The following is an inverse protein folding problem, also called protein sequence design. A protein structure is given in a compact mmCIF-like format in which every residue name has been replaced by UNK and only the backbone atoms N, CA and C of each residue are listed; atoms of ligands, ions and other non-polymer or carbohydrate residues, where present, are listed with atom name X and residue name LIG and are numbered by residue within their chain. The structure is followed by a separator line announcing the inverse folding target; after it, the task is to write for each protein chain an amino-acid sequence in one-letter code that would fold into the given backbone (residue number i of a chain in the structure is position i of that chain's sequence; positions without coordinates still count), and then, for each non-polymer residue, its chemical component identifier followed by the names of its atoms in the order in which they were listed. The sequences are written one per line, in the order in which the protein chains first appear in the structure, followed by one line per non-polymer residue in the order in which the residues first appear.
data_IF_743660211739
#
_entry.id   IF_743660211739
#
_cell.length_a   1.000
_cell.length_b   1.000
_cell.length_c   1.000
_cell.angle_alpha   90.00
_cell.angle_beta   90.00
_cell.angle_gamma   90.00
#
_symmetry.space_group_name_H-M   'P 1'
#
loop_
_entity.id
_entity.type
_entity.pdbx_description
1 polymer ?
#
# COMPACT_ATOMS: atom_id res chain seq x y z
N UNK A 1 -9.90 -7.34 6.07
CA UNK A 1 -11.12 -7.27 5.82
C UNK A 1 -10.24 -7.33 4.04
N UNK A 2 -10.92 -7.69 2.76
CA UNK A 2 -10.15 -7.73 1.96
C UNK A 2 -10.41 -6.70 0.94
N UNK A 3 -9.56 -6.33 -0.24
CA UNK A 3 -9.95 -5.73 -1.51
C UNK A 3 -10.87 -5.55 -1.67
N UNK A 4 -11.53 -6.56 -2.60
CA UNK A 4 -12.82 -6.69 -2.93
C UNK A 4 -13.55 -6.27 -1.77
N UNK A 5 -13.53 -6.70 -0.56
CA UNK A 5 -14.97 -6.72 0.41
C UNK A 5 -15.17 -5.09 0.41
N UNK A 6 -14.03 -4.25 0.63
CA UNK A 6 -14.04 -2.75 1.00
C UNK A 6 -14.47 -1.69 -0.50
N UNK A 7 -14.18 -2.41 -1.19
CA UNK A 7 -14.46 -1.99 -2.94
C UNK A 7 -15.66 -2.19 -3.34
N UNK A 8 -16.60 -3.09 -2.06
CA UNK A 8 -17.61 -3.75 -2.79
C UNK A 8 -18.77 -2.38 -1.90
N UNK A 9 -18.28 -1.96 -0.56
CA UNK A 9 -18.96 -1.23 0.45
C UNK A 9 -18.30 0.18 -0.04
N UNK A 10 -17.56 0.58 -0.82
CA UNK A 10 -17.27 1.37 -1.27
C UNK A 10 -18.50 2.02 -2.51
N UNK A 11 -18.87 1.20 -3.46
CA UNK A 11 -19.26 0.72 -4.39
C UNK A 11 -20.68 1.07 -4.02
N UNK A 12 -21.35 -0.22 -2.62
CA UNK A 12 -23.27 -0.13 -2.29
C UNK A 12 -23.23 1.53 -1.58
N UNK A 13 -22.32 2.17 -1.16
CA UNK A 13 -22.33 3.58 -0.20
C UNK A 13 -22.58 4.71 -1.50
N UNK A 14 -21.77 4.84 -2.10
CA UNK A 14 -22.06 5.67 -3.66
C UNK A 14 -23.21 5.45 -4.26
N UNK A 15 -23.33 3.92 -4.84
CA UNK A 15 -25.30 3.58 -5.40
C UNK A 15 -26.52 4.13 -4.64
N UNK A 16 -25.78 3.56 -2.78
CA UNK A 16 -27.49 4.53 -2.12
C UNK A 16 -27.40 5.98 -2.13
N UNK A 17 -25.95 6.90 -2.16
CA UNK A 17 -26.34 7.72 -2.45
C UNK A 17 -26.54 8.58 -3.52
N UNK A 18 -26.61 7.97 -4.71
CA UNK A 18 -26.95 8.55 -5.90
C UNK A 18 -28.58 8.31 -5.31
N UNK A 19 -28.85 9.67 -6.22
CA UNK A 19 -30.68 9.98 -6.39
C UNK A 19 -30.79 8.85 -8.45
N UNK A 20 -29.57 8.88 -9.09
CA UNK A 20 -29.85 8.42 -9.75
C UNK A 20 -30.56 6.97 -10.21
N UNK A 21 -31.56 7.41 -11.34
CA UNK A 21 -33.17 6.27 -11.19
C UNK A 21 -32.33 5.21 -12.36
N UNK A 22 -31.50 6.14 -13.15
CA UNK A 22 -31.03 5.02 -14.21
C UNK A 22 -29.35 5.39 -13.98
N UNK A 23 -28.47 4.15 -14.40
CA UNK A 23 -26.98 4.40 -14.24
C UNK A 23 -26.84 3.62 -15.42
N UNK A 24 -25.77 4.42 -16.71
CA UNK A 24 -25.49 3.94 -17.94
C UNK A 24 -24.59 2.69 -17.66
N UNK A 25 -24.28 1.78 -18.36
CA UNK A 25 -22.84 0.93 -18.00
C UNK A 25 -21.97 1.67 -17.75
N UNK A 26 -21.24 2.30 -18.78
CA UNK A 26 -20.19 3.56 -18.63
C UNK A 26 -20.23 3.86 -17.00
N UNK A 27 -20.99 4.59 -16.43
CA UNK A 27 -21.39 5.07 -15.18
C UNK A 27 -21.12 4.39 -13.99
N UNK A 28 -21.62 2.75 -14.42
CA UNK A 28 -21.39 1.98 -13.34
C UNK A 28 -19.59 1.16 -13.14
N UNK A 29 -19.34 1.23 -14.60
CA UNK A 29 -17.93 0.79 -14.50
C UNK A 29 -17.21 1.64 -13.92
N UNK A 30 -17.44 3.18 -14.27
CA UNK A 30 -15.99 4.19 -13.48
C UNK A 30 -16.40 4.39 -11.90
N UNK A 31 -17.11 3.45 -11.71
CA UNK A 31 -17.68 4.01 -9.87
C UNK A 31 -17.12 2.37 -9.65
N UNK A 32 -17.14 1.09 -10.28
CA UNK A 32 -16.42 0.26 -9.72
C UNK A 32 -14.89 0.37 -9.66
N UNK A 33 -14.15 1.27 -10.70
CA UNK A 33 -12.91 1.16 -10.51
C UNK A 33 -12.22 2.46 -9.60
N UNK A 34 -13.41 3.37 -9.37
CA UNK A 34 -13.04 4.20 -8.43
C UNK A 34 -12.99 3.92 -6.86
N UNK A 35 -13.84 2.77 -6.52
CA UNK A 35 -14.34 2.14 -5.67
C UNK A 35 -13.08 1.27 -5.15
N UNK A 36 -12.59 0.34 -6.40
CA UNK A 36 -11.36 -0.05 -6.19
C UNK A 36 -10.15 0.47 -6.30
N UNK A 37 -9.76 1.68 -6.55
CA UNK A 37 -9.07 2.33 -6.19
C UNK A 37 -8.88 2.77 -4.68
N UNK A 38 -10.17 3.24 -4.58
CA UNK A 38 -10.04 3.87 -3.10
C UNK A 38 -9.43 2.88 -2.06
N UNK A 39 -10.50 1.06 -2.22
CA UNK A 39 -10.23 0.22 -1.55
C UNK A 39 -8.25 -0.23 -1.23
N UNK A 40 -7.52 0.15 -2.58
CA UNK A 40 -6.24 0.10 -2.44
C UNK A 40 -5.59 0.75 -1.59
N UNK A 41 -6.14 2.05 -1.91
CA UNK A 41 -5.45 3.03 -1.11
C UNK A 41 -5.98 2.90 0.21
N UNK A 42 -6.63 2.29 0.84
CA UNK A 42 -6.91 1.83 2.51
C UNK A 42 -6.45 1.14 2.79
N UNK A 43 -6.38 -0.38 2.27
CA UNK A 43 -5.27 -1.12 2.54
C UNK A 43 -4.11 -1.58 2.28
N UNK A 44 -3.75 -0.38 0.96
CA UNK A 44 -2.04 -0.23 0.88
C UNK A 44 -0.93 0.44 2.25
N UNK A 45 -1.58 0.93 3.00
CA UNK A 45 -0.80 0.87 3.82
C UNK A 45 -0.09 -0.18 4.82
N UNK A 46 -0.91 -1.16 4.46
CA UNK A 46 -0.40 -2.46 5.38
C UNK A 46 0.48 -3.21 4.80
N UNK A 47 0.68 -3.02 3.22
CA UNK A 47 2.03 -3.66 2.55
C UNK A 47 3.00 -2.80 2.76
N UNK A 48 3.34 -1.38 2.57
CA UNK A 48 4.33 -0.40 3.06
C UNK A 48 5.20 -0.88 4.08
N UNK A 49 4.13 -1.66 5.60
CA UNK A 49 5.20 -2.26 6.57
C UNK A 49 5.96 -3.52 5.98
N UNK A 50 5.63 -4.03 4.85
CA UNK A 50 6.55 -4.92 4.65
C UNK A 50 8.70 -5.43 3.56
N UNK A 51 8.33 -4.06 3.55
CA UNK A 51 9.70 -3.79 2.84
C UNK A 51 10.93 -2.75 3.41
N UNK A 52 10.38 -2.82 4.80
CA UNK A 52 11.29 -1.71 5.19
C UNK A 52 12.99 -2.67 5.58
N UNK A 53 13.59 -2.66 4.98
CA UNK A 53 14.91 -3.66 5.37
C UNK A 53 15.56 -2.63 6.44
N UNK A 54 15.85 -2.90 7.47
CA UNK A 54 16.04 -1.79 8.37
C UNK A 54 17.48 -1.73 7.85
N UNK A 55 18.00 -0.42 7.89
CA UNK A 55 19.38 0.13 7.53
C UNK A 55 19.96 -0.14 8.43
N UNK A 56 20.13 -0.72 9.60
CA UNK A 56 20.49 -1.47 10.79
C UNK A 56 21.62 -2.47 10.29
N UNK A 57 22.01 -2.52 9.04
CA UNK A 57 23.29 -3.98 8.44
C UNK A 57 24.06 -2.98 7.70
N UNK A 58 24.04 -1.64 7.62
CA UNK A 58 25.08 -1.25 6.34
C UNK A 58 26.08 -0.44 7.20
N UNK A 59 26.15 -0.73 8.75
CA UNK A 59 27.12 0.34 9.88
C UNK A 59 27.37 -0.95 11.16
N UNK A 60 28.27 -1.96 10.19
CA UNK A 60 28.69 -3.19 10.92
C UNK A 60 29.72 -3.64 10.31
N UNK A 61 30.35 -3.17 9.48
CA UNK A 61 32.11 -3.07 8.94
C UNK A 61 32.81 -1.95 8.71
N UNK A 62 32.99 -1.36 10.31
CA UNK A 62 32.79 -0.10 9.95
C UNK A 62 34.39 0.09 11.54
N UNK A 63 35.26 -0.82 11.89
CA UNK A 63 36.58 -0.68 12.87
C UNK A 63 36.89 -2.17 12.98
N UNK A 64 38.21 -2.35 12.55
CA UNK A 64 39.55 -2.93 13.24
C UNK A 64 39.82 -1.78 13.20
N UNK A 65 40.82 -1.53 14.52
CA UNK A 65 41.80 -0.22 14.92
C UNK A 65 43.17 -1.39 14.38
N UNK A 66 43.97 -0.24 14.20
CA UNK A 66 45.20 0.15 13.76
C UNK A 66 46.57 -1.35 14.03
N UNK A 67 46.50 -2.10 13.23
CA UNK A 67 47.93 -2.85 13.66
C UNK A 67 49.20 -2.35 13.04
N UNK A 68 49.46 -0.98 14.16
CA UNK A 68 50.92 -1.14 14.00
C UNK A 68 51.56 -2.18 14.58
N UNK A 69 52.13 -3.17 13.96
CA UNK A 69 53.11 -4.48 15.10
C UNK A 69 54.46 -4.13 13.49
N UNK A 70 55.40 -3.77 13.88
CA UNK A 70 56.67 -3.87 13.96
C UNK A 70 57.20 -5.11 13.49
N UNK A 71 58.04 -5.35 12.60
CA UNK A 71 59.61 -5.72 12.44
C UNK A 71 60.11 -7.23 12.21
N UNK A 72 60.67 -7.76 11.97
CA UNK A 72 61.12 -8.32 12.01
C UNK A 72 61.60 -9.44 10.67
#
# INVERSE_FOLDING_TARGET
MDIYGAAWKNLERKIASSRRRSLTRADLIAWQLEALEKAVDEIGPLTRGVTQIPDSERQSQGRRPDADFRDS
#
